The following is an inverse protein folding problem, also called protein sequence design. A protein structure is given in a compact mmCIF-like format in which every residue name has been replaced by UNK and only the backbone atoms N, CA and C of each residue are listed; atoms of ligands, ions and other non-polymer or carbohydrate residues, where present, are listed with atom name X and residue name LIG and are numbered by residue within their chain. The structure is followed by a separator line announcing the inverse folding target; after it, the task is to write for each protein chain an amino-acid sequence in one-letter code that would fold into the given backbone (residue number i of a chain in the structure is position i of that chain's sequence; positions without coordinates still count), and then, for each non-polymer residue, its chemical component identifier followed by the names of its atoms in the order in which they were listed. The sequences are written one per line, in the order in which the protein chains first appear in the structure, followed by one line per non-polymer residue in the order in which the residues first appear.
data_IF_975101163743
#
_entry.id   IF_975101163743
#
_cell.length_a   1.000
_cell.length_b   1.000
_cell.length_c   1.000
_cell.angle_alpha   90.00
_cell.angle_beta   90.00
_cell.angle_gamma   90.00
#
_symmetry.space_group_name_H-M   'P 1'
#
loop_
_entity.id
_entity.type
_entity.pdbx_description
1 polymer ?
#
# COMPACT_ATOMS: atom_id res chain seq x y z
N UNK A 1 -1.68 5.16 -9.88
CA UNK A 1 -0.88 4.95 -10.98
C UNK A 1 0.62 4.74 -10.49
N UNK A 2 1.15 3.50 -11.60
CA UNK A 2 2.50 2.86 -10.87
C UNK A 2 3.81 2.84 -11.69
N UNK A 3 3.94 4.53 -11.71
CA UNK A 3 5.34 4.84 -11.99
C UNK A 3 6.30 5.32 -11.62
N UNK A 4 7.62 4.54 -12.43
CA UNK A 4 8.88 4.85 -11.08
C UNK A 4 9.63 6.43 -11.25
N UNK A 5 8.99 7.56 -11.90
CA UNK A 5 9.66 8.19 -12.43
C UNK A 5 8.77 9.59 -11.19
N UNK A 6 7.46 8.83 -11.23
CA UNK A 6 6.43 9.69 -10.01
C UNK A 6 6.60 9.09 -8.52
N UNK A 7 7.43 8.17 -8.22
CA UNK A 7 7.46 7.15 -6.64
C UNK A 7 8.09 8.13 -5.89
N UNK A 8 8.01 9.35 -5.99
CA UNK A 8 8.18 10.19 -4.89
C UNK A 8 8.76 9.50 -3.56
N UNK A 9 7.59 9.16 -2.51
CA UNK A 9 7.25 8.45 -1.41
C UNK A 9 8.22 7.32 -1.35
N UNK A 10 8.07 6.46 -1.91
CA UNK A 10 9.21 5.27 -2.15
C UNK A 10 10.48 5.83 -2.02
N UNK A 11 11.04 6.87 -2.98
CA UNK A 11 11.91 7.50 -3.11
C UNK A 11 13.07 8.11 -1.89
N UNK A 12 11.85 8.76 -1.47
CA UNK A 12 12.07 9.50 0.00
C UNK A 12 12.64 8.60 0.70
N UNK A 13 12.01 7.48 1.04
CA UNK A 13 11.77 5.99 2.12
C UNK A 13 13.15 5.23 1.50
N UNK A 14 13.78 5.61 0.57
CA UNK A 14 14.66 5.01 -0.12
C UNK A 14 16.19 5.49 0.16
N UNK A 15 15.57 6.48 0.13
CA UNK A 15 17.21 7.53 -0.02
C UNK A 15 17.48 7.76 -1.41
N UNK A 16 17.02 7.59 -2.57
CA UNK A 16 17.51 7.92 -3.90
C UNK A 16 16.81 9.08 -4.43
N UNK A 17 17.37 9.50 -4.98
CA UNK A 17 17.28 11.03 -5.69
C UNK A 17 16.07 11.23 -6.22
N UNK A 18 15.20 12.38 -6.50
CA UNK A 18 14.31 12.56 -7.79
C UNK A 18 14.49 12.33 -8.62
N UNK A 19 13.46 11.82 -9.47
CA UNK A 19 13.88 11.52 -10.86
C UNK A 19 14.27 12.66 -11.70
N UNK A 20 15.05 12.45 -12.30
CA UNK A 20 15.95 13.08 -13.89
C UNK A 20 15.76 12.70 -15.21
N UNK A 21 15.99 13.22 -16.36
CA UNK A 21 15.82 12.84 -17.73
C UNK A 21 17.32 11.96 -17.57
N UNK A 22 18.31 12.25 -17.01
CA UNK A 22 19.67 11.61 -17.06
C UNK A 22 19.50 10.50 -16.46
N UNK A 23 18.51 9.91 -15.46
CA UNK A 23 18.27 8.06 -14.96
C UNK A 23 17.26 7.88 -15.59
N UNK A 24 16.59 8.47 -16.70
CA UNK A 24 15.73 7.95 -17.54
C UNK A 24 16.63 6.89 -18.44
N UNK A 25 17.94 7.74 -18.62
CA UNK A 25 18.38 7.22 -20.00
C UNK A 25 19.76 6.43 -19.57
N UNK A 26 19.91 6.47 -18.45
CA UNK A 26 21.17 5.35 -17.66
C UNK A 26 19.98 3.82 -17.73
N UNK A 27 18.79 4.65 -17.07
CA UNK A 27 18.03 3.07 -17.26
C UNK A 27 17.42 2.41 -18.13
N UNK A 28 17.78 2.80 -19.10
CA UNK A 28 17.35 2.67 -20.57
C UNK A 28 18.54 2.10 -21.16
N UNK A 29 19.60 2.44 -21.04
CA UNK A 29 20.94 2.32 -21.18
C UNK A 29 20.96 0.50 -20.63
N UNK A 30 20.62 0.73 -19.52
CA UNK A 30 20.76 -0.65 -18.62
C UNK A 30 19.46 -1.68 -18.90
N UNK A 31 18.74 -1.50 -19.24
CA UNK A 31 17.68 -2.22 -20.01
C UNK A 31 18.55 -2.77 -21.59
N UNK A 32 18.61 -2.32 -22.02
CA UNK A 32 19.25 -2.38 -23.55
C UNK A 32 20.57 -3.61 -23.34
N UNK A 33 21.50 -3.17 -22.03
CA UNK A 33 22.63 -3.87 -22.25
C UNK A 33 22.19 -5.09 -21.44
N UNK A 34 21.65 -5.51 -20.96
CA UNK A 34 21.02 -6.72 -20.21
C UNK A 34 21.52 -6.51 -18.47
N UNK A 35 21.91 -5.18 -18.24
CA UNK A 35 22.37 -5.03 -16.50
C UNK A 35 21.07 -4.92 -15.61
N UNK A 36 20.08 -4.66 -15.93
CA UNK A 36 18.85 -4.71 -15.42
C UNK A 36 18.52 -5.87 -15.03
N UNK A 37 18.37 -6.77 -15.93
CA UNK A 37 18.05 -8.08 -15.85
C UNK A 37 19.01 -8.80 -14.74
N UNK A 38 20.26 -8.94 -15.12
CA UNK A 38 21.23 -8.90 -14.08
C UNK A 38 20.91 -8.58 -12.90
N UNK A 39 20.75 -7.24 -12.16
CA UNK A 39 20.49 -6.88 -10.91
C UNK A 39 19.21 -7.41 -10.47
N UNK A 40 17.92 -7.46 -11.25
CA UNK A 40 16.57 -7.77 -11.18
C UNK A 40 17.24 -9.78 -10.20
N UNK A 41 17.94 -10.66 -11.35
CA UNK A 41 18.29 -11.66 -10.67
C UNK A 41 18.90 -11.68 -9.16
N UNK A 42 19.43 -10.99 -9.52
CA UNK A 42 20.58 -10.74 -8.23
C UNK A 42 19.41 -10.09 -6.81
N UNK A 43 18.23 -9.27 -6.93
CA UNK A 43 18.04 -9.17 -5.64
C UNK A 43 16.78 -10.32 -5.79
N UNK A 44 16.16 -10.89 -6.42
CA UNK A 44 15.64 -11.84 -6.42
C UNK A 44 15.89 -13.73 -5.36
N UNK A 45 17.46 -13.94 -5.80
CA UNK A 45 17.69 -14.97 -5.39
C UNK A 45 19.01 -14.63 -4.54
N UNK A 46 19.54 -13.36 -4.26
CA UNK A 46 20.31 -13.31 -3.43
C UNK A 46 20.29 -13.01 -1.96
N UNK A 47 20.29 -13.90 -0.98
CA UNK A 47 19.50 -13.37 0.35
C UNK A 47 20.06 -12.19 0.85
N UNK A 48 19.55 -10.97 1.76
CA UNK A 48 19.61 -9.97 2.10
C UNK A 48 20.11 -8.75 0.79
N UNK A 49 20.53 -9.44 -0.54
CA UNK A 49 21.12 -8.68 -1.20
C UNK A 49 20.53 -7.02 -1.43
N UNK A 50 19.79 -6.35 -1.31
CA UNK A 50 19.17 -5.42 -0.68
C UNK A 50 20.15 -4.60 0.22
N UNK A 51 19.51 -5.11 1.51
CA UNK A 51 19.96 -4.81 2.88
C UNK A 51 21.31 -4.91 2.51
N UNK A 52 22.13 -5.14 1.74
CA UNK A 52 23.63 -5.22 2.01
C UNK A 52 24.33 -4.76 0.74
N UNK A 53 23.45 -4.26 -0.02
CA UNK A 53 24.05 -3.64 -1.03
C UNK A 53 23.61 -1.87 -1.90
N UNK A 54 22.63 -1.68 -0.68
CA UNK A 54 21.56 -0.34 -1.00
C UNK A 54 22.08 0.88 -1.74
N UNK A 55 23.23 0.89 -0.21
CA UNK A 55 24.27 2.10 -0.61
C UNK A 55 24.86 2.46 -1.75
N UNK A 56 25.30 1.00 -2.60
CA UNK A 56 26.46 0.87 -3.70
C UNK A 56 25.40 1.14 -4.87
N UNK A 57 24.24 1.07 -5.03
CA UNK A 57 23.26 1.00 -6.37
C UNK A 57 23.48 2.44 -6.94
N UNK A 58 24.03 2.14 -8.52
CA UNK A 58 23.70 3.28 -9.54
C UNK A 58 22.41 3.74 -10.02
N UNK A 59 22.09 4.89 -10.26
CA UNK A 59 21.00 5.06 -10.91
C UNK A 59 19.85 4.41 -11.51
N UNK A 60 20.67 3.74 -12.38
CA UNK A 60 20.01 2.73 -13.10
C UNK A 60 19.07 1.34 -12.32
N UNK A 61 20.49 1.12 -11.39
CA UNK A 61 19.71 -0.21 -10.38
C UNK A 61 18.81 0.39 -9.58
N UNK A 62 19.18 1.89 -8.94
CA UNK A 62 17.80 2.16 -8.35
C UNK A 62 16.44 2.37 -8.86
N UNK A 63 16.26 2.69 -10.28
CA UNK A 63 15.37 2.63 -11.54
C UNK A 63 14.76 1.03 -11.56
N UNK A 64 15.36 0.29 -11.41
CA UNK A 64 14.90 -1.03 -11.33
C UNK A 64 14.76 -1.72 -10.62
N UNK A 65 15.08 -1.21 -8.63
CA UNK A 65 14.41 -1.49 -7.81
C UNK A 65 13.25 -0.44 -7.70
N UNK A 66 12.87 0.10 -7.86
CA UNK A 66 11.49 1.22 -8.02
C UNK A 66 10.38 0.74 -9.12
N UNK A 67 10.70 0.30 -10.17
CA UNK A 67 10.00 -0.46 -11.43
C UNK A 67 9.88 -1.79 -10.48
N UNK A 68 10.42 -2.91 -9.79
CA UNK A 68 10.33 -3.59 -9.19
C UNK A 68 9.45 -3.95 -7.50
N UNK A 69 9.87 -2.81 -7.09
CA UNK A 69 8.49 -2.30 -6.45
C UNK A 69 7.05 -1.73 -6.22
N UNK A 70 7.49 -0.89 -6.98
CA UNK A 70 5.79 -0.64 -7.87
C UNK A 70 5.07 -1.64 -8.39
N UNK A 71 5.65 -2.82 -9.03
CA UNK A 71 5.03 -3.82 -9.80
C UNK A 71 4.62 -5.05 -8.87
N UNK A 72 5.27 -5.24 -7.52
CA UNK A 72 4.58 -5.80 -6.45
C UNK A 72 3.22 -5.05 -5.78
N UNK A 73 3.41 -3.62 -5.65
CA UNK A 73 2.36 -2.44 -4.96
C UNK A 73 1.18 -3.00 -6.41
N UNK A 74 1.09 -2.81 -7.62
CA UNK A 74 0.14 -3.23 -8.43
C UNK A 74 -0.37 -4.75 -8.27
N UNK A 75 0.56 -4.99 -8.42
CA UNK A 75 -0.02 -6.47 -7.81
C UNK A 75 -0.93 -7.45 -6.75
N UNK A 76 -0.15 -6.59 -5.70
CA UNK A 76 -0.78 -6.97 -4.44
C UNK A 76 -2.52 -6.12 -4.26
N UNK A 77 -2.46 -4.84 -4.73
CA UNK A 77 -3.24 -4.27 -4.65
C UNK A 77 -4.71 -4.46 -5.55
N UNK A 78 -4.88 -5.32 -7.27
CA UNK A 78 -5.20 -5.77 -7.66
C UNK A 78 -5.45 -7.21 -7.27
N UNK A 79 -4.99 -8.42 -6.72
CA UNK A 79 -5.26 -9.04 -5.95
C UNK A 79 -5.94 -9.01 -4.64
N UNK A 80 -5.60 -7.78 -4.21
CA UNK A 80 -6.70 -7.43 -2.97
C UNK A 80 -8.11 -7.23 -3.25
N UNK A 81 -8.37 -6.62 -4.77
CA UNK A 81 -9.70 -6.06 -4.78
C UNK A 81 -10.70 -7.38 -5.35
N UNK A 82 -9.50 -8.20 -5.93
CA UNK A 82 -10.11 -9.22 -6.18
C UNK A 82 -10.67 -10.19 -5.46
N UNK A 83 -9.63 -10.58 -4.20
CA UNK A 83 -10.02 -11.29 -2.80
C UNK A 83 -11.37 -10.46 -2.27
N UNK A 84 -11.17 -9.31 -2.33
CA UNK A 84 -12.49 -8.66 -1.44
C UNK A 84 -13.54 -8.05 -2.59
N UNK A 85 -13.84 -8.96 -3.74
CA UNK A 85 -15.52 -8.52 -4.51
C UNK A 85 -16.46 -8.50 -4.36
N UNK A 86 -16.54 -8.95 -3.05
CA UNK A 86 -17.81 -9.02 -2.30
C UNK A 86 -18.40 -7.44 -1.88
N UNK A 87 -16.99 -7.02 -1.08
CA UNK A 87 -16.74 -5.56 -0.39
C UNK A 87 -16.58 -4.21 -1.42
N UNK A 88 -16.44 -4.10 -2.77
CA UNK A 88 -16.64 -2.87 -3.34
C UNK A 88 -17.76 -2.71 -3.58
N UNK A 89 -17.29 -0.90 -3.68
CA UNK A 89 -18.97 -0.30 -3.31
C UNK A 89 -19.49 -0.01 -2.23
N UNK A 90 -18.94 -1.09 -0.90
CA UNK A 90 -19.69 -0.74 0.25
C UNK A 90 -18.43 -0.20 1.55
N UNK A 91 -16.91 -0.97 1.34
CA UNK A 91 -15.99 -0.52 2.12
C UNK A 91 -14.50 -0.83 1.52
N UNK A 92 -14.81 -0.70 0.14
CA UNK A 92 -13.92 -0.35 -0.73
C UNK A 92 -14.75 0.31 -1.92
N UNK A 93 -13.61 0.50 -2.90
CA UNK A 93 -14.16 1.17 -3.96
C UNK A 93 -14.34 0.40 -5.39
N UNK A 94 -15.29 0.21 -6.12
CA UNK A 94 -15.25 -0.68 -7.26
C UNK A 94 -13.88 -0.50 -7.72
N UNK A 95 -13.14 -2.10 -7.97
CA UNK A 95 -12.53 -1.92 -9.09
C UNK A 95 -12.81 -1.95 -10.78
N UNK A 96 -12.63 -1.02 -11.33
CA UNK A 96 -13.14 -0.75 -12.76
C UNK A 96 -11.97 -1.38 -13.42
N UNK A 97 -11.02 -1.16 -13.76
CA UNK A 97 -10.05 -1.98 -14.83
C UNK A 97 -8.41 -1.69 -14.10
N UNK A 98 -7.81 -2.45 -14.96
CA UNK A 98 -5.98 -2.49 -14.65
C UNK A 98 -5.84 -1.93 -16.18
N UNK A 99 -5.17 -0.54 -16.29
CA UNK A 99 -4.31 0.44 -17.59
C UNK A 99 -3.49 -0.28 -17.77
N UNK A 100 -2.58 -0.92 -18.59
CA UNK A 100 -1.12 -0.31 -19.02
C UNK A 100 -0.73 0.36 -20.19
N UNK A 101 -0.15 2.11 -19.85
CA UNK A 101 -0.05 3.14 -20.20
C UNK A 101 1.14 2.68 -21.83
N UNK A 102 1.30 2.47 -23.07
CA UNK A 102 1.98 2.47 -23.96
C UNK A 102 2.68 3.87 -24.44
N UNK A 103 3.41 4.09 -23.90
CA UNK A 103 4.32 5.62 -23.77
C UNK A 103 5.00 5.22 -24.31
N UNK A 104 5.42 5.49 -25.58
CA UNK A 104 6.70 5.25 -26.56
C UNK A 104 7.92 5.59 -25.88
N UNK A 105 8.36 4.40 -25.82
CA UNK A 105 9.70 4.37 -25.17
C UNK A 105 11.11 4.63 -26.44
N UNK A 106 11.05 6.02 -26.60
CA UNK A 106 12.54 6.38 -27.53
C UNK A 106 12.97 5.42 -28.46
N UNK A 107 12.91 5.57 -29.31
CA UNK A 107 13.60 4.68 -30.55
C UNK A 107 14.30 3.15 -30.72
N UNK A 108 14.05 3.05 -29.34
CA UNK A 108 14.90 1.24 -29.01
C UNK A 108 14.00 0.01 -28.80
N UNK A 109 13.87 -0.72 -29.55
CA UNK A 109 13.69 -1.88 -29.65
C UNK A 109 13.84 -2.71 -28.70
N UNK A 110 13.17 -2.82 -27.68
CA UNK A 110 13.38 -3.69 -26.50
C UNK A 110 12.87 -4.80 -26.21
N UNK A 111 13.17 -6.33 -25.93
CA UNK A 111 12.45 -7.21 -25.50
C UNK A 111 11.41 -7.46 -25.07
N UNK A 112 10.44 -8.36 -24.46
CA UNK A 112 9.55 -8.53 -23.90
C UNK A 112 9.84 -8.38 -22.63
N UNK A 113 11.19 -9.09 -22.30
CA UNK A 113 11.22 -9.38 -20.92
C UNK A 113 11.47 -7.49 -20.22
N UNK A 114 12.05 -6.92 -21.30
CA UNK A 114 12.78 -5.57 -21.07
C UNK A 114 11.48 -4.51 -21.10
N UNK A 115 10.26 -4.28 -21.70
CA UNK A 115 9.01 -3.77 -21.82
C UNK A 115 8.30 -4.71 -20.52
N UNK A 116 8.56 -5.59 -19.98
CA UNK A 116 7.60 -5.76 -18.79
C UNK A 116 8.31 -4.80 -17.78
N UNK A 117 9.54 -4.36 -17.63
CA UNK A 117 10.01 -3.49 -16.77
C UNK A 117 9.82 -2.15 -16.76
N UNK A 118 9.64 -1.79 -18.53
CA UNK A 118 9.08 -0.41 -18.53
C UNK A 118 7.94 0.10 -18.70
N UNK A 119 7.09 -0.98 -18.48
CA UNK A 119 5.77 -0.76 -18.73
C UNK A 119 4.94 0.09 -17.91
N UNK A 120 4.29 1.17 -17.79
CA UNK A 120 3.74 1.84 -16.40
C UNK A 120 2.09 1.34 -16.69
N UNK A 121 2.01 1.06 -15.24
CA UNK A 121 0.83 0.06 -14.93
C UNK A 121 -0.12 1.37 -14.13
N UNK A 122 -1.40 1.02 -13.90
CA UNK A 122 -2.32 1.60 -13.36
C UNK A 122 -3.74 1.03 -13.18
N UNK A 123 -4.47 1.69 -12.47
CA UNK A 123 -5.74 1.04 -11.91
C UNK A 123 -7.02 2.44 -11.86
N UNK A 124 -7.98 1.86 -12.51
CA UNK A 124 -9.36 3.34 -12.44
C UNK A 124 -9.47 2.26 -11.21
N UNK A 125 -9.90 2.60 -10.79
CA UNK A 125 -11.42 2.95 -9.21
C UNK A 125 -12.62 3.83 -9.41
N UNK A 126 -13.41 3.20 -8.74
CA UNK A 126 -14.78 4.33 -8.30
C UNK A 126 -14.23 5.49 -7.62
N UNK A 127 -14.93 6.67 -8.22
CA UNK A 127 -14.69 8.25 -8.06
C UNK A 127 -15.21 8.10 -6.72
N UNK A 128 -14.60 7.92 -4.93
CA UNK A 128 -15.48 8.35 -3.98
C UNK A 128 -15.51 10.00 -3.93
N UNK A 129 -16.84 10.95 -4.07
CA UNK A 129 -16.87 11.90 -3.29
C UNK A 129 -16.49 12.72 -1.97
N UNK A 130 -15.71 12.20 -1.36
CA UNK A 130 -15.09 12.44 0.52
C UNK A 130 -14.24 13.20 0.57
N UNK A 131 -13.71 12.78 1.92
CA UNK A 131 -12.35 13.06 2.43
C UNK A 131 -12.32 12.17 3.40
N UNK A 132 -10.38 12.54 3.83
CA UNK A 132 -9.56 11.71 4.18
C UNK A 132 -10.16 11.58 5.97
N UNK A 133 -10.00 10.18 6.14
CA UNK A 133 -10.35 10.18 7.82
C UNK A 133 -9.36 11.00 8.96
N UNK A 134 -8.32 11.67 7.99
CA UNK A 134 -7.03 12.19 8.78
C UNK A 134 -7.45 13.63 8.85
N UNK A 135 -8.56 13.91 7.99
CA UNK A 135 -9.26 15.79 7.66
C UNK A 135 -10.62 15.69 8.44
N UNK A 136 -11.00 14.39 9.18
CA UNK A 136 -12.37 14.26 9.56
C UNK A 136 -12.80 15.10 10.77
N UNK A 137 -12.05 16.13 11.12
CA UNK A 137 -12.43 16.68 12.39
C UNK A 137 -12.99 18.21 11.61
N UNK A 138 -12.45 18.47 10.56
CA UNK A 138 -12.73 19.61 9.54
C UNK A 138 -14.03 19.75 8.71
N UNK A 139 -14.69 18.30 8.30
CA UNK A 139 -15.29 17.99 7.50
C UNK A 139 -16.30 16.99 7.77
N UNK A 140 -16.58 16.81 8.99
CA UNK A 140 -18.20 16.00 10.04
C UNK A 140 -18.45 16.75 11.00
N UNK A 141 -19.51 16.39 11.72
CA UNK A 141 -19.63 16.87 13.09
C UNK A 141 -19.62 15.95 14.04
N UNK A 142 -19.06 16.14 14.64
CA UNK A 142 -18.54 15.62 16.46
C UNK A 142 -19.54 14.39 16.69
N UNK A 143 -20.70 14.69 16.50
CA UNK A 143 -21.54 13.45 16.56
C UNK A 143 -21.32 12.16 16.16
N UNK A 144 -20.29 12.09 14.51
CA UNK A 144 -20.73 10.86 13.81
C UNK A 144 -18.97 10.69 13.90
N UNK A 145 -18.07 11.04 14.50
CA UNK A 145 -17.03 10.86 14.83
C UNK A 145 -16.64 9.31 14.93
N UNK A 146 -17.27 8.91 16.23
CA UNK A 146 -17.00 7.74 16.49
C UNK A 146 -17.78 6.87 15.75
N UNK A 147 -18.75 6.69 15.11
CA UNK A 147 -18.95 5.90 13.77
C UNK A 147 -18.20 5.95 13.25
N UNK A 148 -17.88 7.10 12.59
CA UNK A 148 -16.44 6.80 11.69
C UNK A 148 -15.51 6.32 11.97
N UNK A 149 -15.22 6.16 12.84
CA UNK A 149 -13.79 5.90 13.38
C UNK A 149 -14.29 3.96 13.39
N UNK A 150 -15.06 3.64 14.24
CA UNK A 150 -15.59 2.37 14.06
C UNK A 150 -15.70 1.34 12.68
N UNK A 151 -16.35 2.25 11.68
CA UNK A 151 -16.39 1.67 10.54
C UNK A 151 -14.86 1.64 9.81
N UNK A 152 -13.74 2.21 9.91
CA UNK A 152 -12.59 2.44 9.46
C UNK A 152 -11.99 0.89 10.08
N UNK A 153 -12.29 1.21 11.58
CA UNK A 153 -11.48 -0.56 12.29
C UNK A 153 -12.43 -1.74 12.14
N UNK A 154 -13.75 -1.64 11.60
CA UNK A 154 -14.18 -2.92 11.32
C UNK A 154 -14.11 -3.15 9.89
N UNK A 155 -13.52 -2.47 8.78
CA UNK A 155 -12.74 -2.90 7.51
C UNK A 155 -11.26 -3.32 7.45
N UNK A 156 -10.94 -2.52 8.59
CA UNK A 156 -9.08 -3.97 9.18
C UNK A 156 -9.87 -5.01 9.51
N UNK A 157 -10.72 -5.11 10.50
CA UNK A 157 -11.17 -6.48 10.74
C UNK A 157 -11.63 -7.15 9.54
N UNK A 158 -12.00 -6.99 8.43
CA UNK A 158 -12.44 -7.58 7.24
C UNK A 158 -11.32 -8.14 6.73
N UNK A 159 -10.43 -7.44 6.35
CA UNK A 159 -9.44 -7.39 5.89
C UNK A 159 -8.87 -8.83 6.36
N UNK A 160 -8.81 -8.62 7.68
CA UNK A 160 -7.88 -9.85 8.73
C UNK A 160 -9.08 -10.79 8.43
N UNK A 161 -9.93 -11.23 8.29
CA UNK A 161 -10.88 -11.95 7.85
C UNK A 161 -10.59 -12.71 6.99
N UNK A 162 -10.49 -12.08 5.65
CA UNK A 162 -9.82 -12.89 4.31
C UNK A 162 -8.65 -13.07 4.36
N UNK A 163 -7.64 -13.33 5.18
CA UNK A 163 -6.41 -13.68 5.34
C UNK A 163 -5.58 -12.31 4.82
N UNK A 164 -5.93 -11.27 5.03
CA UNK A 164 -4.89 -9.83 4.45
C UNK A 164 -4.37 -9.54 5.49
N UNK A 165 -3.04 -8.73 5.48
CA UNK A 165 -2.42 -8.01 6.34
C UNK A 165 -1.54 -6.37 5.27
N UNK A 166 -2.41 -5.58 5.66
CA UNK A 166 -1.57 -4.41 4.87
C UNK A 166 -1.05 -3.74 5.50
N UNK A 167 0.64 -3.57 5.34
CA UNK A 167 1.41 -2.89 6.39
C UNK A 167 1.11 -1.27 6.01
N UNK A 168 0.72 -0.56 5.06
CA UNK A 168 0.12 0.92 5.26
C UNK A 168 -0.86 0.97 6.03
N UNK A 169 -1.86 0.55 6.59
CA UNK A 169 -2.84 0.70 7.73
C UNK A 169 -2.64 2.50 8.28
N UNK A 170 -3.27 3.42 7.58
CA UNK A 170 -3.25 4.94 7.97
C UNK A 170 -4.66 5.49 7.92
N UNK A 171 -4.98 6.50 8.76
CA UNK A 171 -5.98 7.41 8.41
C UNK A 171 -5.91 7.95 6.96
N UNK A 172 -5.15 8.46 6.87
CA UNK A 172 -5.11 9.13 5.24
C UNK A 172 -5.45 7.95 3.92
N UNK A 173 -5.42 6.77 4.27
CA UNK A 173 -5.82 5.75 3.44
C UNK A 173 -7.32 4.70 3.72
N UNK A 174 -8.23 6.42 4.17
CA UNK A 174 -9.70 5.86 3.86
C UNK A 174 -10.14 7.40 3.98
N UNK A 175 -11.17 6.88 2.78
CA UNK A 175 -12.16 7.91 2.52
C UNK A 175 -13.57 7.98 3.22
N UNK A 176 -14.01 8.97 3.57
CA UNK A 176 -15.68 9.50 3.86
C UNK A 176 -16.06 9.79 3.25
N UNK A 177 -17.45 9.40 2.85
CA UNK A 177 -17.97 9.98 1.49
C UNK A 177 -19.16 9.98 2.64
N UNK A 178 -19.79 11.50 2.33
CA UNK A 178 -20.85 11.80 2.87
C UNK A 178 -22.46 10.78 2.36
N UNK A 179 -23.12 10.34 3.11
CA UNK A 179 -24.41 9.84 2.53
C UNK A 179 -25.80 9.96 3.46
N UNK A 180 -26.83 11.17 2.82
CA UNK A 180 -27.36 11.90 3.48
C UNK A 180 -27.14 12.05 4.76
N UNK A 181 -28.00 11.65 5.89
CA UNK A 181 -27.27 12.40 6.92
C UNK A 181 -26.58 11.48 7.58
N UNK A 182 -25.77 10.62 6.62
CA UNK A 182 -24.61 9.63 7.55
C UNK A 182 -23.79 9.51 6.31
N UNK A 183 -22.50 8.84 7.19
CA UNK A 183 -21.09 8.65 6.27
C UNK A 183 -20.48 7.33 6.14
N UNK A 184 -20.09 7.09 4.99
CA UNK A 184 -19.62 5.16 4.59
C UNK A 184 -18.28 6.10 4.26
N UNK A 185 -17.71 4.88 4.95
CA UNK A 185 -16.35 4.71 5.08
C UNK A 185 -15.73 3.77 3.95
N UNK A 186 -15.06 3.97 3.40
CA UNK A 186 -13.70 2.94 2.13
C UNK A 186 -12.45 2.98 2.81
N UNK A 187 -11.59 1.83 2.76
CA UNK A 187 -10.62 1.96 3.04
C UNK A 187 -9.76 2.04 1.25
N UNK A 188 -8.61 2.66 1.27
CA UNK A 188 -8.07 2.90 -0.23
C UNK A 188 -6.76 2.32 0.17
N UNK A 189 -6.05 2.54 -1.37
CA UNK A 189 -4.26 2.22 -1.23
C UNK A 189 -4.14 0.49 -0.41
N UNK A 190 -4.14 -0.61 -1.35
CA UNK A 190 -3.58 -1.88 -1.18
C UNK A 190 -2.58 -2.33 -1.40
N UNK A 191 -1.40 -1.10 -1.86
CA UNK A 191 -0.19 -1.55 -2.66
C UNK A 191 0.65 -2.39 -1.76
N UNK A 192 0.44 -2.45 -0.40
CA UNK A 192 1.45 -2.76 0.59
C UNK A 192 0.65 -3.95 1.22
N UNK A 193 -0.55 -4.55 0.73
CA UNK A 193 -1.00 -6.25 1.35
C UNK A 193 -0.27 -7.02 0.88
N UNK A 194 -0.03 -7.84 1.64
CA UNK A 194 0.32 -9.23 1.56
C UNK A 194 -0.91 -9.94 2.03
N UNK A 195 -0.91 -11.37 1.02
CA UNK A 195 -1.80 -13.10 1.97
C UNK A 195 -0.84 -13.54 2.41
N UNK A 196 -1.75 -13.85 3.62
CA UNK A 196 -1.57 -15.29 4.16
C UNK A 196 -1.05 -16.66 3.32
N UNK A 197 -0.02 -16.47 3.65
CA UNK A 197 0.77 -18.59 2.46
C UNK A 197 -0.40 -19.66 2.91
N UNK A 198 -0.14 -20.36 2.09
CA UNK A 198 -1.01 -21.86 2.49
C UNK A 198 -0.19 -22.72 3.44
N UNK A 199 1.32 -22.21 3.84
CA UNK A 199 2.35 -22.91 4.05
C UNK A 199 2.39 -21.82 6.15
N UNK A 200 1.87 -20.96 5.84
CA UNK A 200 1.73 -20.21 7.15
C UNK A 200 1.03 -20.49 8.30
N UNK A 201 1.87 -20.92 9.53
CA UNK A 201 0.97 -21.48 10.48
C UNK A 201 0.49 -19.92 11.34
N UNK A 202 -0.45 -20.42 11.98
CA UNK A 202 -1.24 -19.78 12.81
C UNK A 202 -0.82 -18.87 13.83
N UNK A 203 0.57 -19.62 14.22
CA UNK A 203 1.32 -18.50 15.08
C UNK A 203 2.44 -17.52 14.46
N UNK A 204 3.03 -17.84 13.61
CA UNK A 204 3.64 -16.59 11.72
C UNK A 204 2.21 -15.82 12.21
N UNK A 205 1.23 -16.10 11.07
CA UNK A 205 0.23 -15.27 11.29
C UNK A 205 -0.16 -14.16 12.10
N UNK A 206 -0.58 -15.00 13.13
CA UNK A 206 -1.33 -14.11 14.41
C UNK A 206 -0.09 -12.96 14.71
N UNK A 207 1.35 -13.24 14.78
CA UNK A 207 2.65 -12.97 15.22
C UNK A 207 2.80 -11.60 14.15
N UNK A 208 2.63 -11.83 12.68
CA UNK A 208 3.01 -10.97 12.09
C UNK A 208 1.81 -9.90 12.04
N UNK A 209 0.10 -10.18 12.28
CA UNK A 209 -0.65 -9.05 12.54
C UNK A 209 -0.59 -8.47 13.35
N UNK A 210 0.05 -9.34 15.06
CA UNK A 210 -0.13 -8.14 16.27
C UNK A 210 0.89 -7.53 15.75
N UNK A 211 2.30 -7.58 15.24
CA UNK A 211 3.09 -6.32 15.25
C UNK A 211 3.05 -5.58 13.95
N UNK A 212 2.11 -5.84 13.36
CA UNK A 212 1.43 -4.56 12.73
C UNK A 212 0.19 -3.74 13.10
N UNK A 213 -0.11 -4.56 14.07
CA UNK A 213 -1.27 -3.17 14.71
C UNK A 213 -1.82 -2.64 13.88
N UNK A 214 -2.85 -3.27 12.96
CA UNK A 214 -3.74 -2.34 11.62
C UNK A 214 -4.93 -1.63 12.51
N UNK A 215 -5.04 -2.25 13.52
CA UNK A 215 -6.43 -1.66 14.44
C UNK A 215 -6.34 -1.10 15.52
N UNK A 216 -4.97 -0.51 15.83
CA UNK A 216 -4.44 0.33 16.32
C UNK A 216 -3.78 1.54 15.82
N UNK A 217 -3.54 1.33 14.42
CA UNK A 217 -2.62 2.22 13.54
C UNK A 217 -4.11 3.22 12.76
N UNK A 218 -5.21 2.74 13.14
CA UNK A 218 -6.05 3.78 13.25
C UNK A 218 -7.07 4.17 14.39
N UNK A 219 -7.60 3.14 15.68
CA UNK A 219 -7.86 3.56 16.68
C UNK A 219 -6.86 4.00 17.59
N UNK A 220 -6.06 3.80 17.73
CA UNK A 220 -4.98 4.78 18.60
C UNK A 220 -4.46 6.01 18.36
N UNK A 221 -4.14 6.26 16.90
CA UNK A 221 -3.95 7.14 15.94
C UNK A 221 -4.92 8.83 15.85
N UNK A 222 -6.11 7.55 16.01
CA UNK A 222 -7.86 8.42 15.80
C UNK A 222 -8.21 9.07 17.11
N UNK A 223 -7.78 8.36 18.39
CA UNK A 223 -7.91 8.75 20.03
C UNK A 223 -6.94 9.70 19.93
N UNK A 224 -5.66 9.67 19.54
CA UNK A 224 -4.51 10.78 19.95
C UNK A 224 -5.04 11.96 19.54
N UNK A 225 -5.28 11.86 18.22
CA UNK A 225 -5.45 12.99 17.39
C UNK A 225 -7.15 13.74 17.99
N UNK A 226 -8.35 12.98 17.78
CA UNK A 226 -9.63 13.25 18.44
C UNK A 226 -9.27 14.14 20.18
N UNK A 227 -8.29 13.50 20.97
CA UNK A 227 -8.11 13.92 22.25
C UNK A 227 -8.02 15.80 22.10
N UNK A 228 -6.73 15.88 21.27
CA UNK A 228 -6.53 17.31 20.81
C UNK A 228 -7.39 17.98 20.91
N UNK A 229 -8.17 18.02 19.88
CA UNK A 229 -9.91 18.86 19.86
C UNK A 229 -11.11 18.80 21.24
N UNK A 230 -10.33 17.93 22.25
CA UNK A 230 -11.61 17.84 23.53
C UNK A 230 -12.57 16.40 23.10
N UNK A 231 -12.10 15.51 21.98
CA UNK A 231 -12.89 14.31 21.87
C UNK A 231 -12.52 13.02 22.73
N UNK A 232 -13.44 12.50 23.31
CA UNK A 232 -13.02 11.41 23.74
C UNK A 232 -13.56 10.22 22.92
N UNK A 233 -12.57 9.45 22.16
CA UNK A 233 -12.83 8.15 21.36
C UNK A 233 -13.31 7.09 22.38
N UNK A 234 -14.46 6.36 22.35
CA UNK A 234 -14.02 5.32 22.91
C UNK A 234 -13.63 3.85 21.72
N UNK A 235 -12.66 3.93 22.06
CA UNK A 235 -11.89 2.89 21.18
C UNK A 235 -10.89 1.70 22.06
N UNK A 236 -11.53 0.47 22.65
CA UNK A 236 -10.87 -0.45 23.11
C UNK A 236 -10.22 -1.55 22.14
N UNK A 237 -9.24 -1.97 21.91
CA UNK A 237 -8.33 -3.02 21.11
C UNK A 237 -9.04 -4.23 21.00
N UNK A 238 -9.14 -5.04 20.00
CA UNK A 238 -10.01 -6.62 20.21
C UNK A 238 -9.15 -7.65 20.58
N UNK A 239 -7.46 -6.95 21.12
CA UNK A 239 -6.82 -8.05 21.04
C UNK A 239 -6.52 -9.34 20.39
N UNK A 240 -7.53 -9.33 19.50
CA UNK A 240 -7.74 -10.77 18.60
C UNK A 240 -6.61 -11.86 18.06
N UNK A 241 -5.06 -10.51 18.23
CA UNK A 241 -4.06 -11.55 17.65
C UNK A 241 -3.08 -11.66 19.15
N UNK A 242 -3.23 -11.05 20.22
CA UNK A 242 -3.03 -11.40 21.71
C UNK A 242 -2.17 -12.88 21.98
N UNK A 243 -3.03 -13.94 21.58
CA UNK A 243 -2.41 -15.31 21.69
C UNK A 243 -1.50 -15.55 20.96
N UNK A 244 -1.33 -15.25 20.08
CA UNK A 244 0.21 -14.83 19.13
C UNK A 244 1.79 -14.59 19.62
N UNK A 245 1.52 -13.28 20.54
CA UNK A 245 2.11 -12.57 21.03
C UNK A 245 2.25 -12.62 22.74
N UNK A 246 2.41 -13.96 23.22
CA UNK A 246 2.55 -14.37 24.60
C UNK A 246 3.55 -12.94 25.30
N UNK A 247 3.10 -12.36 26.13
CA UNK A 247 4.17 -11.07 27.41
C UNK A 247 4.48 -10.03 26.38
N UNK A 248 2.79 -9.54 25.80
CA UNK A 248 3.44 -8.35 25.05
C UNK A 248 1.92 -7.56 25.46
N UNK A 249 1.32 -8.25 26.65
CA UNK A 249 -0.20 -7.60 26.90
C UNK A 249 0.15 -6.18 27.54
N UNK A 250 1.44 -5.53 27.73
CA UNK A 250 1.24 -4.14 28.19
C UNK A 250 1.25 -2.86 27.52
#
# INVERSE_FOLDING_TARGET
MFDQRFAEQIRQDNGIDPWSGDMEQEFLTALTSGKAEEFLRKLQTVPNFQRDTEDDWDAAENEVYLATELRKCFTSEIATYARLKEYQGKIIPHFLASVILDMPSSNVALTTQQQELYKQQGILLQYLPGFSLSTMVDNAPEASWQAIVDQAIQIVHVLGDHGILNADVRPDNFIVVPKDDTYQVFMIDFGQCRFRREDESDAEWGRAKWRQDEEGAVGHVMKSRLKKVGFELNFEPTWRYLAWAPGEDD
#
